data_IF_151993811346
#
_entry.id   IF_151993811346
#
_cell.length_a   1.000
_cell.length_b   1.000
_cell.length_c   1.000
_cell.angle_alpha   90.00
_cell.angle_beta   90.00
_cell.angle_gamma   90.00
#
_symmetry.space_group_name_H-M   'P 1'
#
loop_
_entity.id
_entity.type
_entity.pdbx_description
1 polymer ?
#
# COMPACT_ATOMS: atom_id res chain seq x y z
N UNK A 1 1.42 47.78 78.47
CA UNK A 1 -0.22 47.60 78.02
C UNK A 1 -0.82 48.53 77.05
N UNK A 2 -1.02 47.92 75.98
CA UNK A 2 -2.08 48.35 75.25
C UNK A 2 -2.37 47.18 73.84
N UNK A 3 -3.47 46.79 73.91
CA UNK A 3 -4.25 46.21 72.90
C UNK A 3 -4.25 46.73 71.78
N UNK A 4 -4.09 46.19 70.67
CA UNK A 4 -4.95 46.26 69.18
C UNK A 4 -5.14 45.33 68.68
N UNK A 5 -6.24 44.44 68.51
CA UNK A 5 -7.16 43.64 67.67
C UNK A 5 -7.17 43.98 66.38
N UNK A 6 -6.34 42.69 65.77
CA UNK A 6 -6.71 42.48 64.21
C UNK A 6 -8.22 42.39 64.25
N UNK A 7 -8.86 43.22 62.63
CA UNK A 7 -9.84 42.05 62.14
C UNK A 7 -9.70 42.30 60.54
N UNK A 8 -9.54 40.89 60.22
CA UNK A 8 -8.92 40.69 58.85
C UNK A 8 -10.35 41.00 57.33
N UNK A 9 -10.04 41.44 56.77
CA UNK A 9 -10.96 41.18 54.80
C UNK A 9 -10.65 40.64 53.72
N UNK A 10 -10.30 39.25 53.78
CA UNK A 10 -9.68 38.49 52.58
C UNK A 10 -10.87 38.52 51.53
N UNK A 11 -10.83 39.49 50.67
CA UNK A 11 -11.01 39.24 49.10
C UNK A 11 -10.99 38.01 48.63
N UNK A 12 -11.81 37.17 47.80
CA UNK A 12 -11.92 36.21 47.02
C UNK A 12 -12.22 36.75 45.95
N UNK A 13 -11.38 37.11 44.83
CA UNK A 13 -11.97 37.01 43.40
C UNK A 13 -12.06 35.63 42.71
N UNK A 14 -13.22 35.33 42.19
CA UNK A 14 -13.35 34.17 41.12
C UNK A 14 -13.07 34.08 39.92
N UNK A 15 -12.10 33.30 39.47
CA UNK A 15 -11.74 33.59 38.12
C UNK A 15 -13.17 32.70 37.23
N UNK A 16 -14.18 32.60 36.49
CA UNK A 16 -15.18 31.94 35.64
C UNK A 16 -13.92 31.37 34.11
N UNK A 17 -13.82 30.01 34.35
CA UNK A 17 -13.20 29.22 33.58
C UNK A 17 -13.70 29.08 32.28
N UNK A 18 -14.11 29.55 30.96
CA UNK A 18 -15.07 29.03 30.11
C UNK A 18 -14.25 28.25 29.59
N UNK A 19 -14.94 26.98 29.20
CA UNK A 19 -14.56 25.54 28.50
C UNK A 19 -15.16 25.46 27.46
N UNK A 20 -14.10 26.02 26.44
CA UNK A 20 -14.64 26.17 25.05
C UNK A 20 -14.05 24.95 24.37
N UNK A 21 -15.27 23.31 23.94
CA UNK A 21 -15.10 21.69 23.58
C UNK A 21 -14.94 22.16 22.19
N UNK A 22 -13.53 22.49 22.08
CA UNK A 22 -13.58 22.51 19.91
C UNK A 22 -14.15 20.89 19.59
N UNK A 23 -15.09 20.56 18.89
CA UNK A 23 -14.82 19.84 17.64
C UNK A 23 -14.33 18.90 16.95
N UNK A 24 -12.98 18.42 16.94
CA UNK A 24 -12.16 18.19 16.35
C UNK A 24 -12.64 17.23 15.43
N UNK A 25 -13.10 17.90 14.35
CA UNK A 25 -13.57 16.57 13.32
C UNK A 25 -12.28 15.73 13.11
N UNK A 26 -12.55 14.06 13.20
CA UNK A 26 -11.25 13.55 13.02
C UNK A 26 -10.76 13.43 11.46
N UNK A 27 -9.90 14.35 11.28
CA UNK A 27 -9.78 13.98 9.32
C UNK A 27 -9.14 12.08 9.92
N UNK A 28 -9.56 11.81 8.08
CA UNK A 28 -8.61 10.77 7.96
C UNK A 28 -7.16 10.52 7.92
N UNK A 29 -6.57 9.29 7.74
CA UNK A 29 -5.13 9.11 7.53
C UNK A 29 -4.71 9.77 6.78
N UNK A 30 -3.80 10.46 6.28
CA UNK A 30 -3.53 11.02 4.67
C UNK A 30 -2.70 9.46 4.26
N UNK A 31 -1.94 8.78 5.11
CA UNK A 31 -1.06 7.46 4.64
C UNK A 31 -2.48 6.43 5.36
N UNK A 32 -2.07 4.85 4.81
CA UNK A 32 -2.64 3.91 5.72
C UNK A 32 -1.52 2.82 5.33
N UNK A 33 -1.49 1.85 6.40
CA UNK A 33 -0.73 1.05 5.96
C UNK A 33 -1.15 -0.40 7.13
N UNK A 34 -1.05 -1.22 6.42
CA UNK A 34 -2.19 -2.94 7.27
C UNK A 34 -1.47 -4.10 6.38
N UNK A 35 -1.25 -5.07 7.44
CA UNK A 35 -0.51 -6.24 7.41
C UNK A 35 -2.00 -7.05 7.06
N UNK A 36 -1.48 -8.55 6.33
CA UNK A 36 -2.97 -9.59 6.23
C UNK A 36 -1.69 -10.68 5.96
N UNK A 37 -1.22 -10.97 6.91
CA UNK A 37 -0.16 -12.49 6.75
C UNK A 37 0.73 -11.90 5.36
N UNK A 38 0.96 -12.36 4.81
CA UNK A 38 1.98 -11.80 3.52
C UNK A 38 1.71 -10.68 2.54
N UNK A 39 0.61 -10.35 3.08
CA UNK A 39 0.62 -8.77 1.82
C UNK A 39 0.42 -8.09 2.63
N UNK A 40 0.39 -6.30 2.72
CA UNK A 40 0.22 -5.32 3.05
C UNK A 40 -0.48 -4.57 2.22
N UNK A 41 -1.30 -3.64 2.61
CA UNK A 41 -2.44 -2.71 2.11
C UNK A 41 -1.85 -1.70 2.50
N UNK A 42 -1.82 -0.61 1.35
CA UNK A 42 -1.19 0.48 1.56
C UNK A 42 -2.28 1.89 0.68
N UNK A 43 -2.59 2.31 1.46
CA UNK A 43 -3.18 3.83 0.82
C UNK A 43 -2.91 5.34 1.00
N UNK A 44 -2.58 6.00 0.03
CA UNK A 44 -2.24 7.12 0.31
C UNK A 44 -3.39 8.04 -0.78
N UNK A 45 -3.95 9.79 -0.36
CA UNK A 45 -4.37 10.26 -0.50
C UNK A 45 -3.40 11.51 -1.83
N UNK A 46 -3.48 11.37 -2.80
CA UNK A 46 -3.22 12.01 -3.87
C UNK A 46 -3.51 13.61 -3.48
N UNK A 47 -2.38 14.62 -3.09
CA UNK A 47 -2.58 16.24 -3.02
C UNK A 47 -2.76 16.59 -1.63
N UNK A 48 -2.56 15.18 -0.52
CA UNK A 48 -1.91 15.79 0.64
C UNK A 48 -1.18 17.00 0.95
N UNK A 49 -1.02 17.74 1.60
CA UNK A 49 -0.19 18.71 1.45
C UNK A 49 1.28 17.98 2.97
N UNK A 50 1.97 18.03 2.16
CA UNK A 50 3.33 17.76 2.22
C UNK A 50 3.73 19.14 3.39
N UNK A 51 3.74 18.56 4.57
CA UNK A 51 3.70 20.03 5.58
C UNK A 51 4.36 20.98 5.25
N UNK A 52 4.76 21.84 4.13
CA UNK A 52 5.43 23.00 3.19
C UNK A 52 4.70 23.37 2.23
N UNK A 53 3.81 24.44 1.73
CA UNK A 53 4.17 25.20 1.15
C UNK A 53 3.15 26.47 0.87
N UNK A 54 2.60 27.42 0.89
CA UNK A 54 1.83 28.54 -0.21
C UNK A 54 0.88 28.57 -0.98
N UNK A 55 0.01 29.63 -0.20
CA UNK A 55 -0.80 30.23 -1.28
C UNK A 55 -2.25 29.28 -2.16
N UNK A 56 -3.18 29.48 -0.46
CA UNK A 56 -4.28 28.84 -1.07
C UNK A 56 -5.75 29.29 -2.43
N UNK A 57 -4.89 31.02 -3.04
CA UNK A 57 -6.01 31.76 -4.03
C UNK A 57 -5.84 31.22 -5.37
N UNK A 58 -5.07 29.87 -6.07
CA UNK A 58 -5.86 29.39 -7.22
C UNK A 58 -6.51 27.93 -7.40
N UNK A 59 -7.70 28.11 -7.25
CA UNK A 59 -8.48 26.54 -8.20
C UNK A 59 -7.99 25.48 -7.42
N UNK A 60 -7.65 25.39 -6.44
CA UNK A 60 -7.96 23.93 -5.77
C UNK A 60 -8.43 22.81 -6.50
N UNK A 61 -8.23 22.04 -6.90
CA UNK A 61 -8.05 20.31 -7.65
C UNK A 61 -9.14 19.73 -6.60
N UNK A 62 -10.43 19.06 -7.01
CA UNK A 62 -11.18 18.51 -6.23
C UNK A 62 -10.25 16.95 -5.37
N UNK A 63 -11.19 17.22 -3.87
CA UNK A 63 -10.42 16.52 -2.69
C UNK A 63 -9.86 15.64 -3.43
N UNK A 64 -8.77 14.96 -2.97
CA UNK A 64 -7.73 14.27 -3.41
C UNK A 64 -8.30 12.71 -3.99
N UNK A 65 -7.86 12.16 -5.08
CA UNK A 65 -8.20 10.69 -5.13
C UNK A 65 -7.49 9.76 -4.17
N UNK A 66 -7.96 8.67 -3.22
CA UNK A 66 -7.64 8.00 -2.28
C UNK A 66 -6.77 6.82 -2.96
N UNK A 67 -5.40 6.54 -3.18
CA UNK A 67 -5.21 5.45 -4.12
C UNK A 67 -4.37 4.25 -3.25
N UNK A 68 -4.77 3.35 -3.55
CA UNK A 68 -4.48 2.27 -2.70
C UNK A 68 -4.00 1.11 -3.26
N UNK A 69 -3.12 -0.18 -2.82
CA UNK A 69 -2.45 -0.91 -3.42
C UNK A 69 -2.59 -2.08 -2.15
N UNK A 70 -2.23 -3.20 -3.08
CA UNK A 70 -1.89 -4.58 -2.16
C UNK A 70 -0.79 -4.98 -2.81
N UNK A 71 0.20 -5.16 -1.95
CA UNK A 71 1.60 -5.86 -1.83
C UNK A 71 2.42 -6.55 -1.42
N UNK A 72 3.45 -8.15 -1.72
CA UNK A 72 4.29 -8.39 -1.04
C UNK A 72 6.22 -7.91 -1.62
N UNK A 73 6.59 -8.34 -0.61
CA UNK A 73 8.02 -8.22 -1.02
C UNK A 73 8.93 -9.04 -0.47
N UNK A 74 10.06 -10.06 -0.99
CA UNK A 74 10.87 -11.38 -0.69
C UNK A 74 12.37 -10.84 -0.93
N UNK A 75 13.13 -10.44 0.51
CA UNK A 75 14.44 -10.13 0.45
C UNK A 75 15.32 -11.43 0.50
N UNK A 76 16.43 -11.91 0.34
CA UNK A 76 17.35 -13.15 0.48
C UNK A 76 18.11 -13.16 2.00
N UNK A 77 18.59 -13.57 2.30
CA UNK A 77 19.62 -13.27 3.65
C UNK A 77 20.38 -12.11 3.60
N UNK A 78 21.24 -11.90 2.30
CA UNK A 78 21.90 -10.86 2.31
C UNK A 78 21.03 -9.54 1.94
N UNK A 79 19.83 -9.42 2.19
CA UNK A 79 19.36 -7.86 2.46
C UNK A 79 18.98 -7.80 0.64
N UNK A 80 19.29 -8.27 0.06
CA UNK A 80 18.90 -8.07 -1.50
C UNK A 80 17.46 -8.40 -1.76
N UNK A 81 16.27 -7.50 -2.51
CA UNK A 81 15.02 -8.10 -2.96
C UNK A 81 15.06 -8.87 -3.71
N UNK A 82 14.66 -9.77 -3.44
CA UNK A 82 14.49 -10.62 -4.90
C UNK A 82 13.11 -11.28 -5.60
N UNK A 83 12.16 -10.12 -4.92
CA UNK A 83 10.89 -10.17 -5.48
C UNK A 83 10.24 -8.93 -4.61
N UNK A 84 9.32 -8.05 -5.54
CA UNK A 84 8.26 -7.07 -5.27
C UNK A 84 7.14 -7.40 -6.47
N UNK A 85 5.88 -7.18 -5.90
CA UNK A 85 4.18 -7.69 -6.64
C UNK A 85 3.87 -6.37 -5.57
N UNK A 86 3.09 -5.47 -6.44
CA UNK A 86 2.61 -4.50 -6.11
C UNK A 86 0.79 -4.58 -7.31
N UNK A 87 0.01 -4.87 -6.56
CA UNK A 87 -1.42 -5.29 -7.54
C UNK A 87 -2.82 -3.72 -7.18
N UNK A 88 -3.42 -3.44 -7.74
CA UNK A 88 -4.49 -2.36 -7.73
C UNK A 88 -5.78 -3.16 -8.39
N UNK A 89 -7.05 -3.42 -7.62
CA UNK A 89 -8.28 -3.26 -8.11
C UNK A 89 -8.51 -2.61 -9.22
N UNK A 90 -9.02 -2.94 -10.59
CA UNK A 90 -9.79 -2.22 -11.54
C UNK A 90 -11.11 -2.16 -11.50
N UNK A 91 -11.82 -1.44 -12.21
CA UNK A 91 -13.48 -1.11 -12.16
C UNK A 91 -14.34 -2.44 -12.31
N UNK A 92 -13.58 -3.40 -12.99
CA UNK A 92 -14.13 -4.71 -13.81
C UNK A 92 -13.74 -5.77 -12.95
N UNK A 93 -13.46 -6.02 -11.65
CA UNK A 93 -12.85 -6.80 -11.25
C UNK A 93 -11.68 -7.60 -11.23
N UNK A 94 -11.08 -7.08 -12.19
CA UNK A 94 -9.40 -7.35 -12.88
C UNK A 94 -8.69 -6.96 -11.72
N UNK A 95 -7.35 -7.14 -11.83
CA UNK A 95 -6.32 -6.91 -10.95
C UNK A 95 -5.12 -6.26 -11.84
N UNK A 96 -4.51 -4.61 -11.83
CA UNK A 96 -3.72 -4.06 -12.79
C UNK A 96 -2.57 -4.07 -11.70
N UNK A 97 -1.09 -4.06 -11.86
CA UNK A 97 -0.27 -4.01 -11.25
C UNK A 97 1.31 -4.14 -12.09
N UNK A 98 2.72 -4.58 -11.02
CA UNK A 98 3.53 -4.86 -11.59
C UNK A 98 4.41 -5.87 -10.77
N UNK A 99 5.41 -6.77 -11.02
CA UNK A 99 5.94 -7.27 -10.54
C UNK A 99 7.54 -6.77 -10.91
N UNK A 100 8.23 -6.59 -9.48
CA UNK A 100 9.49 -6.55 -10.10
C UNK A 100 10.46 -7.81 -9.73
N UNK A 101 11.09 -8.12 -10.38
CA UNK A 101 12.08 -9.27 -10.45
C UNK A 101 13.70 -8.82 -10.43
N UNK A 102 14.57 -9.74 -10.03
CA UNK A 102 15.61 -9.55 -9.63
C UNK A 102 16.69 -9.49 -11.42
N UNK A 103 18.18 -8.41 -11.29
CA UNK A 103 18.72 -8.57 -12.46
C UNK A 103 19.60 -10.23 -13.15
N UNK A 104 19.79 -9.99 -14.01
CA UNK A 104 20.49 -11.42 -14.37
C UNK A 104 18.87 -12.49 -14.93
N UNK A 105 17.89 -12.31 -15.82
CA UNK A 105 17.20 -12.77 -16.07
C UNK A 105 17.06 -12.65 -17.23
N UNK A 106 16.80 -13.47 -18.82
CA UNK A 106 17.08 -13.63 -19.58
C UNK A 106 15.54 -12.50 -20.61
N UNK A 107 15.64 -11.41 -20.53
CA UNK A 107 14.44 -10.74 -20.57
C UNK A 107 13.39 -10.46 -21.77
N UNK A 108 14.04 -11.40 -22.75
CA UNK A 108 13.34 -11.39 -24.58
C UNK A 108 12.55 -12.90 -23.93
N UNK A 109 12.77 -13.82 -23.26
CA UNK A 109 12.24 -14.98 -22.68
C UNK A 109 10.46 -14.62 -21.83
N UNK A 110 10.43 -13.41 -21.44
CA UNK A 110 9.75 -12.96 -20.78
C UNK A 110 9.59 -13.83 -19.00
N UNK A 111 8.14 -13.40 -18.55
CA UNK A 111 8.12 -14.53 -17.08
C UNK A 111 6.70 -15.14 -17.20
N UNK A 112 6.44 -16.35 -17.19
CA UNK A 112 5.24 -16.71 -17.14
C UNK A 112 4.86 -16.76 -15.70
N UNK A 113 3.31 -17.55 -15.61
CA UNK A 113 3.04 -17.11 -13.75
C UNK A 113 1.96 -18.44 -14.47
N UNK A 114 1.77 -18.83 -12.69
CA UNK A 114 0.81 -19.96 -12.64
C UNK A 114 0.66 -19.71 -11.64
N UNK A 115 -1.12 -20.50 -11.17
CA UNK A 115 -1.60 -20.45 -9.41
C UNK A 115 -2.05 -22.33 -9.27
N UNK A 116 -0.87 -21.73 -7.76
CA UNK A 116 -0.78 -23.32 -7.83
C UNK A 116 -0.17 -24.53 -8.43
N UNK A 117 -1.63 -25.77 -8.99
CA UNK A 117 -1.18 -26.53 -10.34
C UNK A 117 -2.05 -26.50 -11.57
N UNK A 118 -2.60 -24.90 -11.51
CA UNK A 118 -3.11 -24.37 -12.90
C UNK A 118 -1.88 -24.41 -14.06
N UNK A 119 -2.31 -24.64 -15.33
CA UNK A 119 -1.12 -24.59 -16.01
C UNK A 119 -0.49 -23.13 -16.58
N UNK A 120 0.03 -22.99 -16.84
CA UNK A 120 0.87 -21.59 -16.83
C UNK A 120 0.67 -20.80 -17.95
N UNK A 121 -0.08 -19.39 -17.72
CA UNK A 121 -0.15 -18.83 -18.89
C UNK A 121 0.99 -17.85 -19.26
N UNK A 122 0.62 -17.54 -21.39
CA UNK A 122 1.49 -16.98 -21.95
C UNK A 122 2.45 -16.42 -21.45
N UNK A 123 3.95 -16.18 -22.00
CA UNK A 123 4.87 -15.49 -21.12
C UNK A 123 4.88 -14.22 -21.00
N UNK A 124 4.40 -13.33 -20.12
CA UNK A 124 4.89 -11.64 -19.95
C UNK A 124 6.09 -10.99 -20.32
N UNK A 125 6.12 -10.01 -20.95
CA UNK A 125 7.01 -9.56 -21.38
C UNK A 125 7.63 -8.36 -20.19
N UNK A 126 8.89 -8.81 -19.88
CA UNK A 126 9.97 -7.23 -19.30
C UNK A 126 9.31 -6.06 -20.13
N UNK A 127 8.81 -4.92 -19.28
CA UNK A 127 8.66 -3.58 -20.34
C UNK A 127 10.16 -2.43 -20.01
N UNK A 128 10.39 -3.09 -18.27
CA UNK A 128 11.71 -1.92 -18.68
C UNK A 128 12.70 -2.82 -17.21
N UNK A 129 13.77 -2.04 -17.05
CA UNK A 129 14.48 -2.34 -15.95
C UNK A 129 14.61 -0.78 -14.82
N UNK A 130 15.07 -0.94 -14.11
CA UNK A 130 15.25 0.37 -12.72
C UNK A 130 15.74 -0.53 -11.71
N UNK A 131 16.65 0.78 -11.08
CA UNK A 131 17.94 0.53 -9.90
C UNK A 131 17.27 -0.50 -8.98
N UNK A 132 15.99 -0.68 -8.85
CA UNK A 132 15.04 -1.87 -8.15
C UNK A 132 15.04 -2.91 -8.66
N UNK A 133 15.11 -3.51 -9.76
CA UNK A 133 15.02 -4.56 -10.31
C UNK A 133 14.28 -4.18 -11.96
N UNK A 134 13.75 -5.22 -12.72
CA UNK A 134 12.85 -5.92 -13.68
C UNK A 134 11.78 -5.39 -14.05
N UNK A 135 11.10 -4.73 -14.34
CA UNK A 135 9.49 -4.34 -13.95
C UNK A 135 8.71 -5.39 -14.92
N UNK A 136 7.75 -6.21 -14.56
CA UNK A 136 6.60 -6.96 -15.55
C UNK A 136 5.20 -6.36 -15.29
N UNK A 137 4.61 -5.97 -16.25
CA UNK A 137 3.03 -5.43 -15.78
C UNK A 137 2.25 -6.41 -16.52
N UNK A 138 1.67 -6.38 -15.00
CA UNK A 138 0.30 -7.59 -14.50
C UNK A 138 -0.57 -6.85 -15.20
N UNK A 139 -1.74 -7.97 -15.95
CA UNK A 139 -3.59 -7.42 -15.65
C UNK A 139 -3.88 -8.68 -15.68
N UNK A 140 -4.11 -9.20 -14.47
CA UNK A 140 -5.05 -10.51 -14.56
C UNK A 140 -6.55 -10.33 -14.54
N UNK A 141 -7.14 -11.13 -15.26
CA UNK A 141 -8.58 -11.43 -15.69
C UNK A 141 -9.53 -11.78 -13.97
N UNK A 142 -10.81 -11.60 -14.57
CA UNK A 142 -11.58 -11.41 -12.82
C UNK A 142 -11.26 -13.06 -12.67
N UNK A 143 -11.19 -13.74 -13.38
CA UNK A 143 -11.32 -15.68 -13.90
C UNK A 143 -9.99 -15.96 -12.47
N UNK A 144 -8.67 -14.90 -13.24
CA UNK A 144 -7.56 -14.98 -12.68
C UNK A 144 -7.24 -15.17 -11.29
N UNK A 145 -7.74 -13.78 -11.28
CA UNK A 145 -8.53 -12.91 -9.89
C UNK A 145 -8.70 -14.00 -8.57
N UNK A 146 -10.24 -14.57 -9.68
CA UNK A 146 -10.69 -15.82 -8.68
C UNK A 146 -10.02 -16.77 -7.86
N UNK A 147 -9.10 -16.94 -8.73
CA UNK A 147 -7.87 -18.14 -8.44
C UNK A 147 -6.61 -17.55 -7.80
N UNK A 148 -6.51 -16.14 -7.95
CA UNK A 148 -5.53 -15.55 -6.74
C UNK A 148 -6.26 -15.54 -5.31
N UNK A 149 -7.37 -15.36 -5.21
CA UNK A 149 -8.25 -15.45 -3.92
C UNK A 149 -8.23 -16.60 -3.49
N UNK A 150 -8.89 -17.63 -3.80
CA UNK A 150 -8.42 -19.25 -3.55
C UNK A 150 -7.75 -20.01 -3.32
N UNK A 151 -6.71 -19.57 -3.79
CA UNK A 151 -5.36 -19.96 -4.43
C UNK A 151 -4.23 -19.87 -3.01
N UNK A 152 -3.02 -20.64 -3.22
CA UNK A 152 -2.00 -20.83 -2.04
C UNK A 152 -0.82 -20.25 -2.72
N UNK A 153 -0.35 -20.40 -3.71
CA UNK A 153 0.82 -20.13 -4.38
C UNK A 153 0.51 -19.31 -5.31
N UNK A 154 1.16 -17.91 -5.77
CA UNK A 154 1.36 -17.62 -7.71
C UNK A 154 3.02 -18.23 -7.61
N UNK A 155 3.14 -18.85 -8.59
CA UNK A 155 4.34 -19.37 -8.84
C UNK A 155 4.77 -18.38 -10.46
N UNK A 156 5.68 -17.99 -10.62
CA UNK A 156 6.40 -17.05 -11.56
C UNK A 156 7.96 -17.80 -11.81
N UNK A 157 7.74 -18.08 -13.12
CA UNK A 157 9.48 -18.58 -14.17
C UNK A 157 9.84 -17.51 -15.05
N UNK A 158 10.82 -17.50 -14.67
CA UNK A 158 12.12 -17.01 -15.81
C UNK A 158 12.93 -17.34 -15.86
N UNK A 159 13.68 -17.26 -16.94
CA UNK A 159 14.94 -18.04 -17.08
C UNK A 159 16.01 -16.89 -16.65
N UNK A 160 17.23 -17.71 -16.49
CA UNK A 160 18.13 -16.77 -16.10
C UNK A 160 18.99 -16.53 -17.36
N UNK A 161 19.95 -14.88 -17.38
CA UNK A 161 20.36 -14.72 -18.91
C UNK A 161 21.84 -15.76 -19.55
N UNK A 162 22.47 -16.61 -18.00
CA UNK A 162 24.16 -17.53 -18.50
C UNK A 162 23.74 -18.02 -17.07
N UNK A 163 23.56 -19.34 -17.11
CA UNK A 163 23.16 -20.03 -18.45
C UNK A 163 21.83 -19.88 -18.75
N UNK A 164 21.33 -20.05 -19.68
CA UNK A 164 19.70 -20.39 -19.89
C UNK A 164 19.02 -21.35 -18.94
N UNK A 165 18.64 -20.92 -17.92
CA UNK A 165 18.39 -21.87 -16.88
C UNK A 165 17.24 -21.58 -16.34
N UNK A 166 15.91 -22.39 -15.77
CA UNK A 166 14.59 -21.79 -15.08
C UNK A 166 14.95 -21.46 -13.88
N UNK A 167 14.65 -20.18 -13.33
CA UNK A 167 14.73 -19.73 -12.22
C UNK A 167 13.14 -19.30 -11.81
N UNK A 168 12.37 -20.31 -10.94
CA UNK A 168 10.88 -20.33 -10.11
C UNK A 168 11.37 -19.15 -8.33
N UNK A 169 10.08 -18.50 -8.97
CA UNK A 169 9.30 -17.51 -7.51
C UNK A 169 8.40 -17.71 -7.54
N UNK A 170 8.13 -18.01 -6.09
CA UNK A 170 7.18 -18.04 -4.87
C UNK A 170 6.38 -17.11 -4.69
N UNK A 171 5.24 -16.49 -4.89
CA UNK A 171 4.83 -15.41 -4.23
C UNK A 171 3.77 -16.21 -3.33
N UNK A 172 3.41 -15.88 -1.98
CA UNK A 172 2.32 -16.61 -1.42
C UNK A 172 1.18 -15.81 -1.21
N UNK A 173 -0.36 -16.85 -1.34
CA UNK A 173 -0.83 -16.19 -1.48
C UNK A 173 -2.10 -15.99 -0.09
N UNK A 174 -1.17 -16.36 1.20
CA UNK A 174 -1.68 -16.17 2.69
C UNK A 174 -2.10 -14.59 2.23
N UNK A 175 -3.72 -14.49 3.13
CA UNK A 175 -4.19 -13.40 3.54
C UNK A 175 -4.22 -12.90 2.02
N UNK A 176 -4.22 -12.52 0.85
CA UNK A 176 -4.45 -12.63 -0.40
C UNK A 176 -5.57 -11.78 -0.47
N UNK A 177 -6.69 -12.57 -0.20
CA UNK A 177 -8.31 -12.16 -1.01
C UNK A 177 -8.82 -11.21 0.24
N UNK A 178 -8.19 -11.28 1.95
CA UNK A 178 -8.38 -10.40 3.23
C UNK A 178 -8.07 -8.65 2.83
N UNK A 179 -6.67 -9.39 2.22
CA UNK A 179 -6.14 -7.73 1.94
C UNK A 179 -6.17 -6.97 0.94
N UNK A 180 -7.07 -7.98 -0.82
CA UNK A 180 -7.50 -7.55 -1.43
C UNK A 180 -9.25 -7.10 -1.23
N UNK A 181 -10.47 -7.62 -0.31
CA UNK A 181 -11.19 -7.08 -0.19
C UNK A 181 -11.01 -5.79 0.71
N UNK A 182 -9.81 -5.62 1.63
CA UNK A 182 -10.08 -4.31 2.24
C UNK A 182 -9.22 -3.49 0.96
N UNK A 183 -8.48 -4.09 0.29
CA UNK A 183 -8.13 -2.56 -0.61
C UNK A 183 -9.22 -2.03 -1.47
N UNK A 184 -10.48 -2.90 -2.28
CA UNK A 184 -11.22 -2.48 -2.37
C UNK A 184 -12.10 -1.89 -1.87
N UNK A 185 -12.27 -1.95 -0.30
CA UNK A 185 -13.11 -0.89 0.34
C UNK A 185 -12.90 0.53 0.62
N UNK A 186 -11.26 0.16 0.55
CA UNK A 186 -10.83 1.59 1.20
C UNK A 186 -10.31 2.40 -0.67
N UNK A 187 -10.36 1.70 -1.66
CA UNK A 187 -10.31 2.41 -2.82
C UNK A 187 -11.47 3.24 -3.70
N UNK A 188 -13.15 2.91 -2.54
CA UNK A 188 -14.32 3.56 -2.83
C UNK A 188 -14.08 5.19 -2.97
N UNK A 189 -14.69 6.32 -3.41
CA UNK A 189 -14.56 7.29 -3.15
C UNK A 189 -16.17 7.64 -2.34
N UNK A 190 -15.43 8.75 -1.36
CA UNK A 190 -16.89 8.54 -0.30
C UNK A 190 -17.89 9.18 -1.58
#
# INVERSE_FOLDING_TARGET
MRRLSLLSVTAALACAAVTGVSAQTAAKPSALSESYDDWTVRCATQGAPAETAGDPAKGGRSAGARECSLSQSQTNANGQRVLLVELRPAEDGRLRGNLVLPFGLALQKGATFAVDDLPPGKPAPFRTCLPVGCVVSLLFTDGITQSLRSGTTLTVKAQASDPETEVPFSISLKGFDAALQRTVALSKPE
#
